data_IF_738466653150
#
_entry.id   IF_738466653150
#
_cell.length_a   1.000
_cell.length_b   1.000
_cell.length_c   1.000
_cell.angle_alpha   90.00
_cell.angle_beta   90.00
_cell.angle_gamma   90.00
#
_symmetry.space_group_name_H-M   'P 1'
#
loop_
_entity.id
_entity.type
_entity.pdbx_description
1 polymer ?
#
# COMPACT_ATOMS: atom_id res chain seq x y z
N UNK A 1 8.65 12.19 -17.58
CA UNK A 1 8.15 12.44 -19.00
C UNK A 1 8.00 11.15 -19.96
N UNK A 2 6.81 11.29 -20.49
CA UNK A 2 7.00 9.85 -21.18
C UNK A 2 6.88 10.08 -22.88
N UNK A 3 7.66 9.64 -23.71
CA UNK A 3 7.91 10.03 -24.90
C UNK A 3 7.05 8.68 -26.13
N UNK A 4 5.97 9.20 -26.82
CA UNK A 4 4.93 9.04 -27.22
C UNK A 4 5.21 8.78 -28.77
N UNK A 5 4.44 7.84 -29.30
CA UNK A 5 5.04 7.24 -30.92
C UNK A 5 4.19 8.37 -31.51
N UNK A 6 4.97 9.10 -32.41
CA UNK A 6 4.07 10.21 -33.65
C UNK A 6 3.80 11.21 -32.82
N UNK A 7 4.47 12.10 -31.59
CA UNK A 7 3.04 12.66 -30.99
C UNK A 7 4.43 13.56 -29.95
N UNK A 8 4.05 14.69 -29.28
CA UNK A 8 4.98 15.13 -28.51
C UNK A 8 5.50 14.73 -27.39
N UNK A 9 6.29 14.74 -26.76
CA UNK A 9 6.58 14.33 -25.30
C UNK A 9 5.55 14.75 -23.99
N UNK A 10 4.86 13.97 -23.37
CA UNK A 10 3.89 13.95 -22.19
C UNK A 10 4.59 14.75 -21.21
N UNK A 11 4.25 15.77 -20.43
CA UNK A 11 5.13 15.68 -19.16
C UNK A 11 3.76 16.03 -18.02
N UNK A 12 3.86 14.86 -17.28
CA UNK A 12 2.96 14.58 -15.99
C UNK A 12 3.28 13.59 -15.07
N UNK A 13 2.53 13.43 -14.26
CA UNK A 13 2.72 12.19 -13.59
C UNK A 13 2.76 11.03 -13.89
N UNK A 14 3.24 10.33 -13.88
CA UNK A 14 3.27 8.64 -14.19
C UNK A 14 2.41 7.58 -12.88
N UNK A 15 1.01 7.49 -13.04
CA UNK A 15 -0.05 6.92 -11.84
C UNK A 15 0.25 5.66 -12.17
N UNK A 16 0.21 5.09 -13.50
CA UNK A 16 0.61 3.14 -13.15
C UNK A 16 1.51 2.68 -14.30
N UNK A 17 1.86 1.99 -14.61
CA UNK A 17 2.81 0.83 -15.33
C UNK A 17 2.37 -0.66 -15.13
N UNK A 18 1.42 -0.71 -15.64
CA UNK A 18 0.66 -2.10 -15.48
C UNK A 18 0.87 -2.95 -16.89
N UNK A 19 1.03 -4.32 -16.31
CA UNK A 19 1.09 -5.00 -17.60
C UNK A 19 -0.14 -5.34 -17.99
N UNK A 20 -0.93 -4.71 -18.36
CA UNK A 20 -2.21 -4.41 -19.39
C UNK A 20 -1.81 -4.10 -20.28
N UNK A 21 -0.31 -3.85 -20.38
CA UNK A 21 -0.25 -2.75 -22.00
C UNK A 21 -0.87 -1.84 -22.02
N UNK A 22 -1.09 -0.72 -20.71
CA UNK A 22 -1.26 0.85 -20.98
C UNK A 22 -0.14 1.60 -19.68
N UNK A 23 -0.28 2.44 -20.44
CA UNK A 23 0.51 3.58 -19.16
C UNK A 23 -0.42 4.65 -18.59
N UNK A 24 -0.83 4.51 -17.89
CA UNK A 24 -1.42 6.16 -17.28
C UNK A 24 -1.12 6.88 -16.64
N UNK A 25 -1.02 8.15 -17.40
CA UNK A 25 -0.50 9.70 -16.87
C UNK A 25 -1.50 10.33 -16.19
N UNK A 26 -1.13 10.89 -15.26
CA UNK A 26 -1.71 12.70 -14.41
C UNK A 26 -1.03 14.21 -15.19
N UNK A 27 -1.51 14.50 -16.73
CA UNK A 27 -0.84 15.83 -17.13
C UNK A 27 -1.60 16.90 -16.48
N UNK A 28 -1.25 17.85 -16.39
CA UNK A 28 -1.53 18.87 -15.95
C UNK A 28 -2.29 20.25 -17.50
N UNK A 29 -3.63 20.44 -16.65
CA UNK A 29 -4.61 20.82 -17.92
C UNK A 29 -3.67 22.31 -18.92
N UNK A 30 -3.26 23.11 -17.72
CA UNK A 30 -2.55 24.22 -18.22
C UNK A 30 -1.38 23.71 -19.64
N UNK A 31 -0.64 22.51 -19.10
CA UNK A 31 0.57 22.75 -20.04
C UNK A 31 0.03 22.24 -21.04
N UNK A 32 -1.03 20.82 -20.83
CA UNK A 32 -2.05 20.43 -22.25
C UNK A 32 -2.41 20.96 -23.18
N UNK A 33 -3.35 22.28 -22.68
CA UNK A 33 -3.96 23.19 -23.53
C UNK A 33 -2.81 23.93 -24.90
N UNK A 34 -1.86 24.13 -24.11
CA UNK A 34 -0.75 24.49 -25.04
C UNK A 34 0.27 23.70 -25.53
N UNK A 35 0.78 22.08 -24.96
CA UNK A 35 1.52 21.85 -25.57
C UNK A 35 0.66 20.60 -26.68
N UNK A 36 -0.25 20.28 -25.90
CA UNK A 36 -1.19 19.47 -27.52
C UNK A 36 -2.81 20.19 -27.52
N UNK A 37 -2.99 21.13 -28.14
CA UNK A 37 -4.42 21.68 -27.93
C UNK A 37 -5.62 20.61 -28.07
N UNK A 38 -5.52 19.93 -29.82
CA UNK A 38 -6.41 18.96 -30.54
C UNK A 38 -6.38 17.56 -28.97
N UNK A 39 -5.55 16.90 -28.69
CA UNK A 39 -5.40 16.12 -27.46
C UNK A 39 -6.29 16.63 -26.16
N UNK A 40 -5.98 18.13 -26.02
CA UNK A 40 -6.67 18.67 -24.76
C UNK A 40 -8.71 18.80 -25.22
N UNK A 41 -8.51 19.49 -26.68
CA UNK A 41 -9.93 19.23 -26.33
C UNK A 41 -10.38 17.91 -26.63
N UNK A 42 -10.00 16.94 -27.21
CA UNK A 42 -10.83 15.99 -27.26
C UNK A 42 -10.86 15.11 -25.61
N UNK A 43 -9.93 15.51 -24.83
CA UNK A 43 -10.07 14.98 -23.45
C UNK A 43 -11.21 16.00 -22.54
N UNK A 44 -11.18 17.12 -22.56
CA UNK A 44 -12.27 17.82 -22.05
C UNK A 44 -13.86 17.44 -22.72
N UNK A 45 -13.83 17.27 -23.90
CA UNK A 45 -14.52 17.04 -24.47
C UNK A 45 -15.72 15.63 -24.00
N UNK A 46 -14.85 14.14 -23.98
CA UNK A 46 -15.34 12.98 -23.30
C UNK A 46 -15.48 13.61 -21.46
N UNK A 47 -14.57 14.22 -20.78
CA UNK A 47 -14.23 14.07 -19.08
C UNK A 47 -15.94 14.36 -19.02
N UNK A 48 -16.62 15.14 -19.19
CA UNK A 48 -18.03 15.48 -18.75
C UNK A 48 -18.97 13.73 -19.05
N UNK A 49 -18.97 13.32 -19.83
CA UNK A 49 -19.32 12.21 -19.79
C UNK A 49 -19.04 10.80 -19.06
N UNK A 50 -17.43 11.00 -19.35
CA UNK A 50 -16.97 9.74 -18.50
C UNK A 50 -17.16 10.18 -16.75
N UNK A 51 -17.50 11.21 -16.62
CA UNK A 51 -17.42 11.87 -15.11
C UNK A 51 -19.12 11.27 -14.56
N UNK A 52 -19.81 11.76 -15.52
CA UNK A 52 -21.77 11.68 -15.48
C UNK A 52 -21.42 10.26 -14.98
N UNK A 53 -21.03 8.70 -16.52
CA UNK A 53 -20.81 7.63 -16.31
C UNK A 53 -20.48 7.57 -14.68
N UNK A 54 -19.18 7.61 -14.42
CA UNK A 54 -18.44 7.30 -13.09
C UNK A 54 -19.53 7.35 -12.62
N UNK A 55 -20.30 8.41 -11.92
CA UNK A 55 -20.99 8.84 -11.00
C UNK A 55 -22.00 8.05 -10.60
N UNK A 56 -22.85 7.53 -11.86
CA UNK A 56 -23.92 6.84 -12.24
C UNK A 56 -24.01 5.15 -11.60
N UNK A 57 -22.50 5.08 -12.36
CA UNK A 57 -22.31 3.54 -11.85
C UNK A 57 -22.14 3.13 -10.59
N UNK A 58 -21.04 4.40 -9.89
CA UNK A 58 -20.97 4.53 -8.32
C UNK A 58 -22.05 4.40 -7.61
N UNK A 59 -23.09 5.51 -8.27
CA UNK A 59 -24.37 5.29 -7.05
C UNK A 59 -25.02 3.90 -7.18
N UNK A 60 -24.70 3.55 -8.22
CA UNK A 60 -25.80 1.79 -8.71
C UNK A 60 -24.59 0.69 -7.77
N UNK A 61 -23.99 0.87 -7.66
CA UNK A 61 -22.61 -0.28 -6.75
C UNK A 61 -22.68 0.44 -5.78
N UNK A 62 -23.05 1.41 -5.50
CA UNK A 62 -22.99 1.43 -3.45
C UNK A 62 -24.66 1.62 -3.07
N UNK A 63 -26.07 1.11 -3.91
CA UNK A 63 -27.22 1.22 -3.82
C UNK A 63 -27.12 -0.56 -3.36
N UNK A 64 -26.78 -1.36 -4.65
CA UNK A 64 -26.77 -2.36 -5.05
C UNK A 64 -25.55 -3.07 -3.32
N UNK A 65 -24.60 -2.89 -3.16
CA UNK A 65 -24.17 -3.04 -1.63
C UNK A 65 -24.77 -2.31 -0.28
N UNK A 66 -25.76 -1.25 -0.30
CA UNK A 66 -26.36 -1.00 0.68
C UNK A 66 -27.62 -1.92 0.94
N UNK A 67 -28.03 -2.38 -0.61
CA UNK A 67 -28.92 -3.12 -0.29
C UNK A 67 -28.75 -5.07 -0.04
N UNK A 68 -27.43 -5.02 0.91
CA UNK A 68 -26.94 -6.27 1.48
C UNK A 68 -27.73 -6.05 2.89
N UNK A 69 -28.28 -7.03 3.35
CA UNK A 69 -28.81 -7.08 4.40
C UNK A 69 -28.05 -7.66 6.12
N UNK A 70 -26.68 -7.56 5.93
CA UNK A 70 -25.93 -7.59 7.08
C UNK A 70 -24.65 -6.86 6.78
N UNK A 71 -24.95 -5.77 6.28
CA UNK A 71 -23.82 -4.30 6.48
C UNK A 71 -24.34 -4.09 7.98
N UNK A 72 -22.56 -3.77 8.56
CA UNK A 72 -22.73 -3.48 9.90
C UNK A 72 -22.47 -2.15 10.13
N UNK A 73 -23.11 -1.39 11.16
CA UNK A 73 -23.60 -0.42 11.54
C UNK A 73 -23.12 1.11 10.94
N UNK A 74 -21.21 0.98 11.13
CA UNK A 74 -20.68 1.72 10.97
C UNK A 74 -20.36 2.30 9.11
N UNK A 75 -19.95 0.64 8.56
CA UNK A 75 -19.94 0.54 7.03
C UNK A 75 -21.42 0.84 6.38
N UNK A 76 -22.35 0.42 6.76
CA UNK A 76 -23.64 1.12 6.68
C UNK A 76 -23.70 2.61 6.41
N UNK A 77 -23.72 3.15 7.49
CA UNK A 77 -23.69 4.43 7.62
C UNK A 77 -22.71 5.34 6.83
N UNK A 78 -21.37 4.47 6.72
CA UNK A 78 -20.60 5.74 5.57
C UNK A 78 -21.51 4.91 4.19
N UNK A 79 -21.83 3.58 3.54
CA UNK A 79 -22.28 3.69 2.53
C UNK A 79 -23.21 4.45 1.76
N UNK A 80 -24.25 4.39 3.14
CA UNK A 80 -25.58 6.01 2.95
C UNK A 80 -24.78 7.37 2.53
N UNK A 81 -23.67 7.38 3.64
CA UNK A 81 -23.28 9.27 3.19
C UNK A 81 -22.24 9.07 1.60
N UNK A 82 -21.90 8.32 1.46
CA UNK A 82 -21.27 7.97 0.12
C UNK A 82 -22.59 8.32 -0.87
N UNK A 83 -23.74 7.56 -1.27
CA UNK A 83 -24.65 7.56 -1.87
C UNK A 83 -25.01 8.87 -1.75
N UNK A 84 -25.33 9.96 -0.60
CA UNK A 84 -26.30 11.06 -0.77
C UNK A 84 -24.98 12.25 -1.63
N UNK A 85 -23.53 11.78 -0.95
CA UNK A 85 -22.23 12.57 -2.18
C UNK A 85 -22.67 12.10 -3.45
N UNK A 86 -22.72 11.12 -3.94
CA UNK A 86 -22.45 11.02 -5.70
C UNK A 86 -23.72 11.53 -6.01
N UNK A 87 -25.40 10.83 -5.63
CA UNK A 87 -26.60 11.91 -5.80
C UNK A 87 -26.21 13.32 -5.68
N UNK A 88 -25.28 14.11 -5.01
CA UNK A 88 -25.74 15.40 -5.27
C UNK A 88 -24.38 15.82 -6.29
N UNK A 89 -23.36 14.71 -6.51
CA UNK A 89 -22.59 15.24 -7.27
C UNK A 89 -23.24 15.03 -9.02
N UNK A 90 -24.25 13.96 -9.01
CA UNK A 90 -24.98 14.04 -10.37
C UNK A 90 -25.91 15.28 -10.53
N UNK A 91 -26.51 15.64 -9.58
CA UNK A 91 -27.60 16.79 -9.65
C UNK A 91 -26.37 18.04 -10.03
N UNK A 92 -25.10 18.19 -9.19
CA UNK A 92 -24.17 19.44 -9.85
C UNK A 92 -24.07 19.43 -11.26
N UNK A 93 -23.42 17.99 -11.61
CA UNK A 93 -23.25 18.16 -13.10
C UNK A 93 -24.48 18.26 -14.23
N UNK A 94 -25.76 17.66 -13.76
CA UNK A 94 -27.18 18.32 -14.64
C UNK A 94 -27.63 19.30 -14.84
N UNK A 95 -26.75 20.62 -13.87
CA UNK A 95 -27.20 22.09 -13.81
C UNK A 95 -26.02 22.41 -14.70
N UNK A 96 -25.42 21.92 -14.88
CA UNK A 96 -24.32 22.23 -16.00
C UNK A 96 -22.90 21.54 -15.93
N UNK A 97 -21.73 21.83 -16.98
CA UNK A 97 -20.30 21.67 -16.25
C UNK A 97 -20.17 22.65 -15.17
N UNK A 98 -19.64 22.07 -13.95
CA UNK A 98 -19.02 22.56 -12.63
C UNK A 98 -18.08 23.44 -13.13
N UNK A 99 -18.46 24.79 -12.67
CA UNK A 99 -17.77 26.24 -13.01
C UNK A 99 -16.57 26.10 -13.82
N UNK A 100 -16.57 25.64 -15.10
CA UNK A 100 -15.27 25.24 -15.62
C UNK A 100 -14.06 24.57 -14.89
N UNK A 101 -13.11 23.81 -15.64
CA UNK A 101 -11.67 23.69 -14.70
C UNK A 101 -11.39 22.62 -13.90
N UNK A 102 -12.54 22.03 -13.05
CA UNK A 102 -12.63 21.61 -11.56
C UNK A 102 -11.57 20.52 -11.23
N UNK A 103 -10.51 19.99 -12.35
CA UNK A 103 -9.50 19.07 -11.45
C UNK A 103 -8.23 19.25 -12.21
N UNK A 104 -7.12 19.98 -11.56
CA UNK A 104 -5.92 20.08 -12.06
C UNK A 104 -5.38 19.25 -13.08
N UNK A 105 -5.48 18.19 -13.46
CA UNK A 105 -4.88 17.37 -14.08
C UNK A 105 -6.16 16.66 -15.17
N UNK A 106 -5.87 16.11 -16.13
CA UNK A 106 -6.40 15.41 -16.97
C UNK A 106 -5.68 13.86 -16.96
N UNK A 107 -6.59 12.64 -17.28
CA UNK A 107 -6.06 11.78 -17.28
C UNK A 107 -5.55 10.63 -18.62
N UNK A 108 -4.87 10.58 -18.96
CA UNK A 108 -4.07 9.98 -20.14
C UNK A 108 -4.04 8.91 -20.28
N UNK A 109 -4.86 7.90 -20.89
CA UNK A 109 -4.29 6.42 -20.79
C UNK A 109 -3.46 6.10 -22.19
N UNK A 110 -2.13 5.24 -22.24
CA UNK A 110 -1.90 5.26 -23.69
C UNK A 110 -1.17 4.09 -23.38
N UNK A 111 -1.75 2.86 -24.90
CA UNK A 111 -1.20 1.75 -25.16
C UNK A 111 0.24 1.45 -25.10
N UNK A 112 0.44 0.23 -24.82
CA UNK A 112 2.17 0.24 -24.39
C UNK A 112 2.75 0.28 -25.86
N UNK A 113 2.41 0.14 -26.75
CA UNK A 113 2.77 0.25 -28.29
C UNK A 113 2.80 1.90 -28.28
N UNK A 114 2.08 2.54 -27.89
CA UNK A 114 2.13 3.73 -28.19
C UNK A 114 3.52 4.36 -27.33
N UNK A 115 3.90 3.76 -26.39
CA UNK A 115 4.98 4.57 -25.51
C UNK A 115 6.53 3.90 -26.21
N UNK A 116 7.11 5.13 -26.20
CA UNK A 116 8.77 4.83 -26.97
C UNK A 116 9.50 4.66 -25.45
N UNK A 117 9.18 5.68 -24.51
CA UNK A 117 10.38 5.66 -23.79
C UNK A 117 10.04 6.39 -22.39
N UNK A 118 9.80 5.78 -21.12
CA UNK A 118 9.53 6.67 -20.08
C UNK A 118 10.92 6.74 -19.41
N UNK A 119 10.74 8.69 -19.43
CA UNK A 119 12.22 9.14 -18.17
C UNK A 119 11.64 9.59 -16.53
N UNK A 120 11.36 8.38 -15.62
CA UNK A 120 11.19 8.70 -14.42
C UNK A 120 11.29 10.19 -14.08
N UNK A 121 11.30 11.24 -13.25
CA UNK A 121 11.72 11.67 -12.53
C UNK A 121 12.10 11.45 -11.15
N UNK A 122 13.29 11.70 -10.66
CA UNK A 122 14.02 11.36 -9.33
C UNK A 122 13.09 11.46 -7.81
N UNK A 123 13.29 10.97 -7.11
CA UNK A 123 12.28 11.48 -6.03
C UNK A 123 12.00 12.38 -5.57
N UNK A 124 13.23 13.26 -5.49
CA UNK A 124 13.49 14.56 -5.30
C UNK A 124 12.81 15.27 -6.10
N UNK A 125 12.41 15.55 -7.54
CA UNK A 125 12.24 15.82 -8.08
C UNK A 125 10.71 15.71 -8.45
N UNK A 126 10.25 14.38 -8.24
CA UNK A 126 8.68 14.32 -8.30
C UNK A 126 8.62 14.90 -6.87
N UNK A 127 8.70 14.82 -6.16
CA UNK A 127 8.33 15.71 -4.81
C UNK A 127 8.40 16.85 -5.00
N UNK A 128 9.18 17.51 -5.36
CA UNK A 128 8.86 19.69 -5.72
C UNK A 128 7.96 19.49 -6.97
N UNK A 129 7.58 18.61 -7.78
CA UNK A 129 6.57 18.62 -8.28
C UNK A 129 4.79 18.80 -7.89
N UNK A 130 4.99 17.80 -7.07
CA UNK A 130 4.15 17.32 -6.31
C UNK A 130 3.22 18.38 -5.39
N UNK A 131 4.67 19.17 -4.65
CA UNK A 131 4.25 20.06 -4.41
C UNK A 131 4.29 21.21 -4.86
N UNK A 132 4.63 21.83 -5.54
CA UNK A 132 4.38 22.78 -6.72
C UNK A 132 3.26 22.79 -7.30
N UNK A 133 2.52 21.55 -7.58
CA UNK A 133 1.23 21.35 -7.91
C UNK A 133 0.38 21.85 -6.82
N UNK A 134 0.11 21.64 -5.95
CA UNK A 134 0.09 21.29 -4.73
C UNK A 134 -0.48 23.41 -4.44
N UNK A 135 0.55 23.40 -4.63
CA UNK A 135 0.78 25.40 -4.46
C UNK A 135 -0.25 26.05 -5.94
N UNK A 136 0.25 25.38 -7.01
CA UNK A 136 -0.21 25.59 -8.09
C UNK A 136 0.72 26.93 -8.48
N UNK A 137 1.66 26.61 -8.44
CA UNK A 137 2.90 27.00 -9.08
C UNK A 137 2.64 27.34 -10.28
N UNK A 138 3.43 27.92 -11.36
CA UNK A 138 3.26 27.91 -12.88
C UNK A 138 4.37 27.01 -13.40
N UNK A 139 3.92 26.40 -14.22
CA UNK A 139 4.69 25.73 -15.34
C UNK A 139 5.57 24.71 -14.81
N UNK A 140 5.17 24.01 -13.16
CA UNK A 140 5.72 22.73 -13.07
C UNK A 140 5.85 21.71 -13.72
N UNK A 141 5.36 21.56 -14.32
CA UNK A 141 5.15 20.48 -15.71
C UNK A 141 6.71 20.44 -16.58
N UNK A 142 7.23 21.89 -16.72
CA UNK A 142 8.33 22.37 -17.71
C UNK A 142 9.68 22.72 -16.62
N UNK A 143 9.57 23.51 -15.87
CA UNK A 143 10.13 23.83 -15.05
C UNK A 143 11.72 23.16 -14.56
N UNK A 144 12.79 22.90 -14.41
CA UNK A 144 14.11 22.47 -13.91
C UNK A 144 13.56 22.24 -12.15
N UNK A 145 14.13 20.90 -11.75
CA UNK A 145 13.80 21.16 -9.97
C UNK A 145 14.21 21.81 -9.33
N UNK A 146 15.19 22.63 -9.52
CA UNK A 146 16.14 23.37 -9.31
C UNK A 146 15.78 24.76 -8.78
N UNK A 147 15.08 25.20 -9.58
CA UNK A 147 14.23 26.46 -9.75
C UNK A 147 12.71 26.55 -8.93
N UNK A 148 12.25 25.38 -9.24
CA UNK A 148 10.98 24.82 -8.05
C UNK A 148 11.57 24.86 -6.77
N UNK A 149 12.37 24.44 -6.65
CA UNK A 149 13.18 24.43 -5.65
C UNK A 149 13.80 25.26 -4.60
N UNK A 150 13.85 26.31 -5.16
CA UNK A 150 13.70 27.98 -4.90
C UNK A 150 12.68 28.60 -4.79
N UNK A 151 11.81 28.35 -5.80
CA UNK A 151 10.44 28.90 -5.02
C UNK A 151 10.15 28.43 -3.70
N UNK A 152 10.21 27.01 -3.96
CA UNK A 152 9.13 26.19 -2.59
C UNK A 152 9.60 26.97 -1.18
N UNK A 153 11.40 27.23 -1.13
CA UNK A 153 11.81 27.89 -0.15
C UNK A 153 12.18 28.96 0.05
N UNK A 154 11.34 30.04 -1.18
CA UNK A 154 11.74 31.26 -1.04
C UNK A 154 9.66 31.49 0.17
N UNK A 155 8.89 30.48 -0.60
CA UNK A 155 7.53 30.23 -0.24
C UNK A 155 7.15 30.25 1.51
N UNK A 156 8.42 29.29 1.70
CA UNK A 156 8.46 28.91 3.16
C UNK A 156 8.61 27.44 3.05
N UNK A 157 8.03 26.81 2.15
CA UNK A 157 7.95 25.12 2.62
C UNK A 157 9.30 24.34 2.37
N UNK A 158 9.20 23.65 2.88
CA UNK A 158 10.15 22.11 2.36
C UNK A 158 9.95 20.74 2.11
N UNK A 159 10.07 21.03 0.64
CA UNK A 159 9.96 20.17 0.08
C UNK A 159 10.47 18.74 0.23
N UNK A 160 11.34 18.20 1.08
CA UNK A 160 11.79 17.18 1.29
C UNK A 160 11.43 16.17 2.53
N UNK A 161 10.51 17.36 3.12
CA UNK A 161 9.52 17.00 4.46
C UNK A 161 8.24 16.58 4.34
N UNK A 162 7.66 16.81 3.32
CA UNK A 162 6.28 17.23 3.10
C UNK A 162 5.51 15.97 2.47
N UNK A 163 4.28 15.54 2.89
CA UNK A 163 3.55 14.66 2.38
C UNK A 163 2.94 15.40 1.71
N UNK A 164 2.46 14.90 -0.01
CA UNK A 164 2.16 15.64 -1.05
C UNK A 164 0.53 14.29 -1.21
N UNK A 165 -0.49 15.10 -1.30
CA UNK A 165 -1.66 14.20 -1.53
C UNK A 165 -2.39 14.67 -2.80
N UNK A 166 -2.20 14.49 -3.92
CA UNK A 166 -3.24 15.36 -5.45
C UNK A 166 -4.34 14.61 -5.27
N UNK A 167 -4.80 13.38 -5.15
CA UNK A 167 -5.86 12.55 -5.34
C UNK A 167 -7.07 13.17 -5.96
N UNK A 168 -7.44 14.01 -4.90
CA UNK A 168 -8.86 14.68 -4.87
C UNK A 168 -8.69 15.59 -6.33
N UNK A 169 -7.44 15.98 -6.66
CA UNK A 169 -7.56 16.78 -8.00
C UNK A 169 -7.04 16.02 -9.32
N UNK A 170 -6.86 14.90 -9.80
CA UNK A 170 -7.50 13.76 -10.24
C UNK A 170 -8.32 13.17 -11.56
N UNK A 171 -8.98 13.56 -12.43
CA UNK A 171 -10.49 13.53 -12.42
C UNK A 171 -11.33 11.92 -12.41
N UNK A 172 -12.10 12.23 -12.71
CA UNK A 172 -12.87 10.40 -11.93
C UNK A 172 -12.97 9.92 -13.35
N UNK A 173 -12.64 8.75 -12.85
CA UNK A 173 -12.53 7.28 -14.06
C UNK A 173 -13.51 6.40 -13.93
N UNK A 174 -13.83 5.57 -14.56
CA UNK A 174 -14.71 4.33 -14.45
C UNK A 174 -13.76 3.46 -13.75
N UNK A 175 -14.39 2.46 -12.82
CA UNK A 175 -14.57 1.44 -12.11
C UNK A 175 -14.29 -0.10 -13.10
N UNK A 176 -13.31 -0.74 -12.71
CA UNK A 176 -13.66 -2.16 -13.12
C UNK A 176 -14.28 -3.00 -12.03
N UNK A 177 -15.12 -3.90 -12.05
CA UNK A 177 -15.47 -4.66 -11.70
C UNK A 177 -14.14 -5.17 -10.27
N UNK A 178 -12.89 -5.59 -10.56
CA UNK A 178 -12.02 -5.80 -9.67
C UNK A 178 -11.34 -4.64 -8.53
N UNK A 179 -11.56 -3.35 -9.40
CA UNK A 179 -10.97 -2.11 -8.67
C UNK A 179 -12.53 -1.73 -7.65
N UNK A 180 -13.64 -1.76 -8.11
CA UNK A 180 -14.54 -1.55 -7.33
C UNK A 180 -14.54 -3.16 -6.21
N UNK A 181 -14.07 -4.25 -6.49
CA UNK A 181 -14.06 -5.46 -5.11
C UNK A 181 -13.09 -4.71 -4.36
N UNK A 182 -11.72 -4.43 -5.04
CA UNK A 182 -10.63 -3.67 -4.18
C UNK A 182 -11.17 -2.91 -3.32
N UNK A 183 -11.49 -1.62 -3.91
CA UNK A 183 -12.29 -0.56 -2.80
C UNK A 183 -13.25 -0.53 -1.67
N UNK A 184 -14.17 -1.39 -2.34
CA UNK A 184 -15.28 -2.28 -1.25
C UNK A 184 -14.33 -2.87 -0.04
N UNK A 185 -12.76 -3.58 -0.42
CA UNK A 185 -12.22 -4.20 0.63
C UNK A 185 -11.43 -3.31 1.60
N UNK A 186 -10.96 -2.60 1.16
CA UNK A 186 -10.56 -1.29 1.80
C UNK A 186 -11.23 -0.47 3.08
N UNK A 187 -12.14 -0.07 1.94
CA UNK A 187 -13.41 0.62 3.08
C UNK A 187 -14.16 0.02 4.28
N UNK A 188 -14.01 -1.26 3.94
CA UNK A 188 -14.94 -2.84 4.78
C UNK A 188 -13.61 -2.83 6.37
N UNK A 189 -12.41 -2.62 5.52
CA UNK A 189 -11.32 -2.49 6.42
C UNK A 189 -11.31 -1.29 7.51
N UNK A 190 -11.44 -0.32 6.44
CA UNK A 190 -11.39 1.18 7.53
C UNK A 190 -12.66 0.99 8.08
N UNK A 191 -14.03 0.72 8.22
CA UNK A 191 -14.78 1.20 8.68
C UNK A 191 -15.76 -0.25 9.30
N UNK A 192 -14.94 -1.24 9.45
CA UNK A 192 -15.84 -2.20 10.17
C UNK A 192 -14.71 -3.33 10.72
N UNK A 193 -14.38 -3.94 10.35
CA UNK A 193 -13.73 -5.64 10.82
C UNK A 193 -12.68 -5.86 9.94
N UNK A 194 -11.06 -5.09 10.64
CA UNK A 194 -10.16 -5.80 10.30
C UNK A 194 -9.57 -6.75 10.72
N UNK A 195 -9.48 -7.81 9.56
CA UNK A 195 -8.48 -9.16 9.61
C UNK A 195 -7.24 -9.04 9.37
N UNK A 196 -6.32 -9.22 10.41
CA UNK A 196 -4.54 -9.19 10.82
C UNK A 196 -4.18 -10.06 11.33
N UNK A 197 -3.26 -10.70 10.32
CA UNK A 197 -2.23 -12.14 10.87
C UNK A 197 -0.84 -11.43 10.97
N UNK A 198 -0.71 -11.69 12.80
CA UNK A 198 0.85 -11.83 12.53
C UNK A 198 1.80 -12.92 12.95
N UNK A 199 3.16 -12.78 12.57
CA UNK A 199 3.65 -14.15 12.85
C UNK A 199 4.99 -14.48 11.91
N UNK A 200 5.55 -15.63 11.76
CA UNK A 200 6.72 -16.29 11.10
C UNK A 200 6.32 -17.01 9.98
N UNK A 201 7.51 -16.87 8.76
CA UNK A 201 6.99 -17.65 7.67
C UNK A 201 6.10 -18.96 7.92
N UNK A 202 6.71 -19.74 9.07
CA UNK A 202 6.29 -20.69 9.35
C UNK A 202 4.82 -20.81 9.84
N UNK A 203 4.74 -19.60 10.71
CA UNK A 203 2.88 -19.61 11.04
C UNK A 203 2.47 -18.23 11.77
N UNK A 204 1.26 -17.58 10.86
CA UNK A 204 0.67 -17.06 11.33
C UNK A 204 -0.36 -16.63 12.03
N UNK A 205 -0.22 -15.87 12.96
CA UNK A 205 -1.53 -15.75 14.18
C UNK A 205 -2.45 -14.81 13.74
N UNK A 206 -3.78 -14.79 13.94
CA UNK A 206 -4.92 -13.79 13.86
C UNK A 206 -4.48 -12.89 14.98
N UNK A 207 -4.58 -11.69 14.68
CA UNK A 207 -4.55 -10.55 15.12
C UNK A 207 -5.48 -9.35 14.77
N UNK A 208 -5.60 -8.54 15.92
CA UNK A 208 -6.79 -7.24 15.80
C UNK A 208 -7.76 -6.86 17.20
N UNK A 209 -8.55 -6.30 17.07
CA UNK A 209 -9.42 -5.58 17.91
C UNK A 209 -10.40 -6.50 18.91
N UNK A 210 -10.10 -8.22 18.36
CA UNK A 210 -10.78 -9.16 19.22
C UNK A 210 -9.82 -10.32 19.46
N UNK A 211 -8.69 -10.01 19.57
CA UNK A 211 -7.67 -11.02 19.78
C UNK A 211 -6.04 -10.08 20.09
N UNK A 212 -5.86 -10.73 21.17
CA UNK A 212 -4.87 -10.42 22.03
C UNK A 212 -3.57 -9.93 20.84
N UNK A 213 -2.92 -8.79 20.50
CA UNK A 213 -1.53 -9.29 19.83
C UNK A 213 -0.34 -10.11 19.92
N UNK A 214 0.02 -11.01 19.37
CA UNK A 214 1.06 -11.50 19.53
C UNK A 214 1.99 -11.26 19.83
N UNK A 215 2.72 -11.52 21.01
CA UNK A 215 3.68 -10.68 21.72
C UNK A 215 5.02 -10.68 21.14
N UNK A 216 5.75 -10.01 20.70
CA UNK A 216 7.00 -9.61 20.10
C UNK A 216 8.17 -11.02 20.91
N UNK A 217 8.25 -11.19 22.05
CA UNK A 217 8.46 -12.09 22.55
C UNK A 217 8.45 -13.73 21.92
N UNK A 218 7.16 -14.06 22.16
CA UNK A 218 6.63 -15.07 21.71
C UNK A 218 7.44 -15.19 20.05
N UNK A 219 7.23 -14.29 19.21
CA UNK A 219 7.62 -14.19 17.63
C UNK A 219 9.29 -14.49 18.01
N UNK A 220 10.02 -14.02 18.48
CA UNK A 220 11.28 -14.25 18.78
C UNK A 220 11.60 -15.62 19.21
N UNK A 221 11.22 -15.91 20.42
CA UNK A 221 11.50 -16.96 20.40
C UNK A 221 11.23 -18.55 19.54
N UNK A 222 9.80 -18.42 18.93
CA UNK A 222 9.54 -19.27 18.11
C UNK A 222 10.42 -19.28 16.92
N UNK A 223 11.04 -18.18 16.09
CA UNK A 223 11.97 -17.71 15.69
C UNK A 223 13.02 -18.59 15.83
N UNK A 224 13.79 -18.55 17.06
CA UNK A 224 14.92 -18.78 17.51
C UNK A 224 14.86 -20.38 17.33
N UNK A 225 13.42 -21.08 18.08
CA UNK A 225 13.38 -22.49 17.99
C UNK A 225 13.16 -23.14 16.81
N UNK A 226 12.88 -22.16 15.63
CA UNK A 226 13.22 -22.71 14.19
C UNK A 226 14.40 -22.54 13.60
N UNK A 227 14.83 -21.97 14.13
CA UNK A 227 16.21 -21.93 13.41
C UNK A 227 17.74 -22.56 13.80
N UNK A 228 16.99 -23.10 15.72
CA UNK A 228 17.59 -24.34 16.41
C UNK A 228 17.46 -25.42 15.26
N UNK A 229 16.34 -25.59 15.50
CA UNK A 229 15.61 -26.75 14.47
C UNK A 229 16.36 -27.20 13.40
N UNK A 230 16.53 -26.08 12.46
CA UNK A 230 17.33 -25.79 11.03
C UNK A 230 18.38 -26.55 11.33
N UNK A 231 19.50 -25.95 12.24
CA UNK A 231 21.23 -25.81 12.33
C UNK A 231 21.23 -27.17 12.77
N UNK A 232 19.99 -28.19 14.04
CA UNK A 232 19.85 -29.96 14.27
C UNK A 232 19.80 -30.68 12.81
N UNK A 233 18.76 -29.91 12.13
CA UNK A 233 18.25 -30.55 10.73
C UNK A 233 20.07 -30.65 10.16
N UNK A 234 21.03 -29.75 9.86
CA UNK A 234 21.33 -29.58 8.79
C UNK A 234 22.84 -30.38 9.72
N UNK A 235 22.99 -30.84 10.61
CA UNK A 235 23.96 -31.68 11.18
C UNK A 235 23.61 -32.88 11.46
N UNK A 236 22.31 -33.27 10.98
CA UNK A 236 21.49 -34.76 10.90
C UNK A 236 21.83 -35.06 9.36
N UNK A 237 21.89 -34.23 8.39
CA UNK A 237 21.71 -34.36 6.90
C UNK A 237 22.51 -32.87 6.27
N UNK A 238 23.75 -33.33 6.29
CA UNK A 238 24.70 -32.30 5.73
C UNK A 238 25.10 -32.26 4.67
N UNK A 239 24.32 -31.12 3.83
CA UNK A 239 24.38 -31.24 2.50
C UNK A 239 22.96 -30.36 1.76
N UNK A 240 21.59 -30.78 2.47
CA UNK A 240 20.55 -30.37 2.13
C UNK A 240 20.43 -29.00 1.71
N UNK A 241 20.56 -28.06 1.18
CA UNK A 241 20.11 -26.98 0.47
C UNK A 241 18.71 -26.10 0.99
N UNK A 242 18.36 -25.49 1.67
CA UNK A 242 17.12 -25.01 1.83
C UNK A 242 16.33 -24.86 0.84
N UNK A 243 15.50 -25.63 0.22
CA UNK A 243 14.53 -25.15 -1.19
C UNK A 243 13.92 -23.84 -1.03
N UNK A 244 13.72 -23.08 -1.79
CA UNK A 244 13.51 -21.68 -2.44
C UNK A 244 12.38 -21.23 -1.42
N UNK A 245 11.42 -22.38 -1.12
CA UNK A 245 10.14 -22.08 -0.52
C UNK A 245 10.64 -21.73 0.96
N UNK A 246 11.19 -22.15 1.12
CA UNK A 246 11.97 -22.04 3.19
C UNK A 246 12.41 -20.78 3.42
N UNK A 247 12.68 -19.65 2.77
CA UNK A 247 13.03 -18.43 2.65
C UNK A 247 11.82 -17.72 2.00
N UNK A 248 10.34 -17.94 1.75
CA UNK A 248 9.88 -17.32 1.16
C UNK A 248 8.88 -16.66 2.57
N UNK A 249 8.86 -15.04 2.59
CA UNK A 249 8.19 -14.62 3.86
C UNK A 249 6.61 -15.30 3.89
N UNK A 250 6.17 -15.34 3.07
CA UNK A 250 5.09 -16.33 3.07
C UNK A 250 4.64 -17.25 2.39
N UNK A 251 4.83 -18.84 2.58
CA UNK A 251 4.97 -19.69 2.06
C UNK A 251 3.33 -20.20 1.61
N UNK A 252 3.26 -20.96 0.89
CA UNK A 252 1.98 -20.92 0.05
C UNK A 252 0.89 -21.55 1.19
N UNK A 253 1.72 -22.33 2.08
CA UNK A 253 0.58 -23.04 3.18
C UNK A 253 0.09 -22.07 4.19
N UNK A 254 1.32 -20.93 4.71
CA UNK A 254 0.75 -20.04 5.70
C UNK A 254 -0.22 -19.48 5.21
N UNK A 255 -0.11 -18.89 3.81
CA UNK A 255 -1.38 -17.90 3.24
C UNK A 255 -2.24 -18.68 3.14
N UNK A 256 -2.90 -19.82 2.54
CA UNK A 256 -3.66 -20.93 2.43
C UNK A 256 -4.48 -21.13 4.00
N UNK A 257 -3.92 -20.70 5.25
CA UNK A 257 -4.58 -20.89 6.33
C UNK A 257 -5.03 -19.53 6.60
N UNK A 258 -4.64 -18.08 6.26
CA UNK A 258 -5.22 -17.03 6.16
C UNK A 258 -6.54 -16.80 5.45
N UNK A 259 -6.31 -17.38 4.25
CA UNK A 259 -7.67 -17.23 3.36
C UNK A 259 -8.91 -18.34 3.91
N UNK A 260 -8.30 -19.48 4.26
CA UNK A 260 -9.28 -20.02 5.05
C UNK A 260 -10.09 -19.41 6.00
N UNK A 261 -9.60 -18.80 7.37
CA UNK A 261 -9.76 -17.73 8.40
C UNK A 261 -10.67 -16.94 8.00
N UNK A 262 -10.20 -16.16 6.08
CA UNK A 262 -10.81 -15.25 5.96
C UNK A 262 -11.88 -15.49 5.89
N UNK A 263 -12.12 -16.78 5.13
CA UNK A 263 -13.54 -17.61 4.33
C UNK A 263 -14.55 -17.88 5.42
N UNK A 264 -14.05 -18.34 6.49
CA UNK A 264 -15.00 -18.71 7.73
C UNK A 264 -15.23 -17.73 8.21
N UNK A 265 -14.84 -16.37 8.44
CA UNK A 265 -15.19 -15.30 9.00
C UNK A 265 -16.33 -14.42 7.86
N UNK A 266 -16.40 -14.74 6.69
CA UNK A 266 -16.69 -14.23 5.82
C UNK A 266 -16.37 -12.75 4.91
N UNK A 267 -15.39 -12.98 5.40
CA UNK A 267 -14.36 -11.63 4.77
C UNK A 267 -13.42 -11.72 3.58
N UNK A 268 -13.81 -10.36 2.76
CA UNK A 268 -12.78 -10.83 1.41
C UNK A 268 -11.42 -10.79 1.47
N UNK A 269 -11.17 -9.67 2.61
CA UNK A 269 -9.36 -9.20 2.90
C UNK A 269 -8.76 -9.65 4.27
N UNK A 270 -8.00 -9.62 4.08
CA UNK A 270 -6.96 -9.83 5.46
C UNK A 270 -5.48 -9.08 5.01
N UNK A 271 -5.07 -8.70 6.14
CA UNK A 271 -3.69 -7.73 6.35
C UNK A 271 -2.99 -9.42 6.67
N UNK A 272 -1.29 -9.78 6.22
CA UNK A 272 -0.51 -10.51 7.05
C UNK A 272 1.10 -9.90 7.30
N UNK A 273 1.50 -9.95 8.28
CA UNK A 273 2.44 -9.40 8.39
C UNK A 273 3.37 -10.59 9.01
N UNK A 274 4.35 -10.89 8.48
CA UNK A 274 5.68 -11.87 8.86
C UNK A 274 7.17 -11.49 9.14
N UNK A 275 7.65 -11.73 9.96
CA UNK A 275 8.66 -11.22 10.08
C UNK A 275 9.98 -12.62 9.82
N UNK A 276 10.90 -12.21 9.39
CA UNK A 276 12.19 -13.01 8.69
C UNK A 276 13.48 -12.62 10.00
N UNK A 277 13.68 -13.66 10.49
CA UNK A 277 15.16 -13.43 11.09
C UNK A 277 15.93 -13.91 10.60
N UNK A 278 17.55 -13.08 10.37
CA UNK A 278 18.67 -13.41 9.84
C UNK A 278 19.84 -13.39 11.21
N UNK A 279 20.61 -14.30 11.44
CA UNK A 279 20.72 -14.85 13.02
C UNK A 279 21.97 -14.46 12.42
N UNK A 280 22.76 -14.76 11.26
CA UNK A 280 23.90 -14.40 11.00
C UNK A 280 24.38 -13.16 10.29
N UNK A 281 23.40 -12.82 9.55
CA UNK A 281 23.45 -11.55 9.44
C UNK A 281 23.24 -10.52 10.50
N UNK A 282 22.70 -10.69 11.48
CA UNK A 282 22.24 -10.16 12.82
C UNK A 282 20.99 -9.26 12.05
N UNK A 283 20.29 -9.35 11.53
CA UNK A 283 18.91 -7.98 10.78
C UNK A 283 17.83 -9.09 10.80
N UNK A 284 16.85 -8.24 10.93
CA UNK A 284 15.42 -8.74 11.08
C UNK A 284 14.15 -8.29 9.77
N UNK A 285 13.90 -9.04 8.87
CA UNK A 285 12.82 -8.33 7.53
C UNK A 285 11.38 -8.62 7.96
N UNK A 286 10.99 -7.18 8.23
CA UNK A 286 9.42 -7.46 8.16
C UNK A 286 8.56 -7.56 6.92
N UNK A 287 8.00 -8.09 6.73
CA UNK A 287 7.24 -8.28 4.69
C UNK A 287 5.63 -8.41 5.67
N UNK A 288 5.03 -7.34 5.04
CA UNK A 288 3.73 -6.72 4.99
C UNK A 288 2.33 -6.82 3.81
N UNK A 289 1.34 -8.12 3.87
CA UNK A 289 0.74 -7.74 2.54
C UNK A 289 -0.56 -7.78 3.00
N UNK A 290 -1.38 -7.40 1.80
CA UNK A 290 -3.04 -7.51 1.73
C UNK A 290 -3.55 -7.84 0.65
N UNK A 291 -4.02 -8.76 0.85
CA UNK A 291 -4.93 -9.70 0.24
C UNK A 291 -6.07 -9.10 -0.02
N UNK A 292 -7.14 -10.00 -1.24
CA UNK A 292 -8.25 -9.34 -1.45
C UNK A 292 -8.85 -10.49 -2.22
N UNK A 293 -10.01 -11.19 -1.90
CA UNK A 293 -10.62 -12.45 -2.60
C UNK A 293 -11.34 -11.64 -3.55
N UNK A 294 -11.04 -11.73 -4.75
CA UNK A 294 -11.25 -11.58 -6.23
C UNK A 294 -12.69 -11.97 -6.88
N UNK A 295 -12.55 -13.95 -6.70
CA UNK A 295 -13.18 -14.99 -7.31
C UNK A 295 -12.98 -16.09 -5.94
N UNK A 296 -14.00 -16.79 -6.10
CA UNK A 296 -13.83 -18.10 -5.19
C UNK A 296 -12.84 -18.29 -4.79
N UNK A 297 -11.58 -18.81 -5.91
CA UNK A 297 -10.59 -19.32 -5.00
C UNK A 297 -9.27 -18.67 -5.76
N UNK A 298 -9.59 -17.31 -6.21
CA UNK A 298 -8.89 -16.32 -6.33
C UNK A 298 -8.63 -15.21 -5.76
N UNK A 299 -6.99 -14.99 -5.16
CA UNK A 299 -6.88 -14.28 -4.04
C UNK A 299 -5.45 -13.29 -5.29
N UNK A 300 -5.75 -12.15 -4.81
CA UNK A 300 -4.34 -10.61 -5.44
C UNK A 300 -4.36 -9.85 -4.36
N UNK A 301 -2.69 -9.91 -4.06
CA UNK A 301 -2.27 -9.11 -3.09
C UNK A 301 -2.03 -7.48 -3.83
N UNK A 302 -3.13 -6.47 -3.34
CA UNK A 302 -3.00 -5.34 -3.57
C UNK A 302 -2.71 -3.97 -2.92
N UNK A 303 -1.55 -4.88 -2.27
CA UNK A 303 -0.73 -3.79 -1.05
C UNK A 303 0.32 -4.44 -0.58
N UNK A 304 1.76 -4.22 -0.88
CA UNK A 304 2.80 -4.89 0.03
C UNK A 304 4.06 -4.59 0.10
N UNK A 305 4.41 -4.31 1.49
CA UNK A 305 5.72 -3.64 1.64
C UNK A 305 6.76 -4.79 2.31
N UNK A 306 7.55 -4.60 2.55
CA UNK A 306 9.23 -5.06 3.19
C UNK A 306 9.89 -3.97 3.73
N UNK A 307 10.59 -4.24 5.01
CA UNK A 307 11.69 -3.47 5.70
C UNK A 307 12.39 -4.15 6.00
N UNK A 308 13.38 -3.56 6.41
CA UNK A 308 14.97 -4.07 7.03
C UNK A 308 15.71 -4.04 8.26
N UNK A 309 15.50 -4.41 9.10
CA UNK A 309 16.02 -3.50 10.61
C UNK A 309 17.70 -4.23 10.79
N UNK A 310 18.42 -3.84 11.03
CA UNK A 310 19.50 -4.04 11.67
C UNK A 310 20.23 -3.77 13.31
N UNK A 311 20.59 -4.64 13.78
CA UNK A 311 21.09 -4.06 15.16
C UNK A 311 21.84 -2.98 15.00
N UNK A 312 22.60 -2.33 13.98
CA UNK A 312 23.28 -1.06 14.18
C UNK A 312 22.79 0.28 14.46
N UNK A 313 21.60 0.02 13.95
CA UNK A 313 20.84 1.34 14.11
C UNK A 313 20.52 2.28 15.29
N UNK A 314 20.01 0.85 16.30
CA UNK A 314 19.14 1.54 17.43
C UNK A 314 19.97 1.98 18.71
N UNK A 315 21.23 3.30 18.91
CA UNK A 315 21.05 3.49 20.17
C UNK A 315 20.54 3.77 21.57
N UNK A 316 18.99 3.38 21.31
CA UNK A 316 18.42 3.92 22.54
C UNK A 316 18.75 3.66 24.02
N UNK A 317 19.59 3.59 24.49
CA UNK A 317 19.68 2.75 25.91
C UNK A 317 18.55 3.00 27.21
N UNK A 318 17.88 3.94 26.79
CA UNK A 318 16.77 3.95 27.40
C UNK A 318 15.32 3.02 27.30
N UNK A 319 14.85 2.76 25.70
CA UNK A 319 14.17 1.78 25.23
C UNK A 319 14.91 0.27 25.46
N UNK A 320 15.84 0.35 25.21
CA UNK A 320 16.43 -1.27 25.55
C UNK A 320 16.53 -1.80 27.35
N UNK A 321 16.80 -0.90 28.03
CA UNK A 321 16.76 -0.68 29.25
C UNK A 321 15.16 -1.39 29.59
N UNK A 322 14.55 -0.65 29.41
CA UNK A 322 12.43 -0.98 29.91
C UNK A 322 12.44 -2.24 28.86
N UNK A 323 12.71 -2.46 27.72
CA UNK A 323 12.53 -3.70 27.14
C UNK A 323 13.24 -4.71 27.85
N UNK A 324 13.81 -5.01 28.34
CA UNK A 324 14.68 -5.70 29.14
C UNK A 324 14.05 -5.85 30.88
N UNK A 325 13.40 -5.06 30.90
CA UNK A 325 12.64 -4.43 32.36
C UNK A 325 11.39 -5.03 32.22
N UNK A 326 11.06 -5.92 30.76
CA UNK A 326 9.34 -6.42 30.69
C UNK A 326 9.48 -7.86 31.07
N UNK A 327 8.18 -8.02 31.73
CA UNK A 327 8.02 -9.62 32.40
C UNK A 327 8.05 -10.60 31.74
N UNK A 328 7.82 -10.57 30.17
CA UNK A 328 7.97 -11.97 29.56
C UNK A 328 9.33 -11.48 28.66
N UNK A 329 9.51 -10.54 28.72
CA UNK A 329 10.84 -10.77 27.81
C UNK A 329 11.79 -11.55 28.97
N UNK A 330 11.85 -10.62 30.34
CA UNK A 330 12.74 -11.51 31.19
C UNK A 330 12.17 -13.30 31.35
N UNK A 331 11.14 -13.53 31.42
CA UNK A 331 11.14 -14.75 31.76
C UNK A 331 11.64 -15.87 30.08
N UNK A 332 11.98 -15.26 28.97
CA UNK A 332 12.28 -15.72 28.13
C UNK A 332 13.94 -16.02 28.28
N UNK A 333 14.55 -15.00 28.86
CA UNK A 333 15.99 -14.26 29.08
C UNK A 333 16.38 -15.76 30.21
N UNK A 334 15.42 -15.44 31.29
CA UNK A 334 15.84 -16.50 32.34
C UNK A 334 15.85 -18.18 31.43
N UNK A 335 15.17 -18.47 30.99
CA UNK A 335 14.94 -20.17 30.12
C UNK A 335 16.21 -20.03 29.36
N UNK A 336 16.36 -19.38 28.51
CA UNK A 336 17.73 -19.25 27.33
C UNK A 336 18.69 -18.84 28.34
N UNK A 337 19.11 -18.41 29.53
CA UNK A 337 20.37 -18.78 30.88
C UNK A 337 20.32 -20.08 31.43
N UNK A 338 19.28 -20.34 31.37
CA UNK A 338 18.96 -21.80 32.72
C UNK A 338 19.53 -22.51 31.68
N UNK A 339 19.32 -22.91 30.23
CA UNK A 339 19.45 -23.79 29.47
C UNK A 339 21.17 -23.62 28.74
N UNK A 340 21.64 -22.38 29.30
CA UNK A 340 23.05 -22.21 28.88
C UNK A 340 23.38 -22.14 27.46
N UNK A 341 22.59 -21.23 26.90
CA UNK A 341 22.70 -21.12 25.22
C UNK A 341 22.44 -19.65 25.20
N UNK A 342 22.65 -18.88 25.83
CA UNK A 342 23.35 -17.65 25.92
C UNK A 342 24.09 -16.77 26.83
N UNK A 343 25.17 -16.19 26.47
CA UNK A 343 25.53 -14.59 27.12
C UNK A 343 25.44 -13.61 26.93
N UNK A 344 25.58 -12.71 28.07
CA UNK A 344 25.06 -11.24 27.73
C UNK A 344 24.86 -10.65 26.28
N UNK A 345 26.04 -10.89 25.65
CA UNK A 345 26.17 -10.57 24.02
C UNK A 345 25.35 -10.90 23.53
N UNK A 346 24.89 -11.68 23.29
CA UNK A 346 23.44 -12.78 22.51
C UNK A 346 22.57 -12.36 23.31
N UNK A 347 22.26 -11.56 24.37
CA UNK A 347 20.79 -11.48 24.80
C UNK A 347 20.95 -9.81 24.34
N UNK A 348 21.73 -9.12 24.87
CA UNK A 348 22.13 -7.71 24.10
C UNK A 348 21.87 -7.78 22.31
N UNK A 349 22.47 -8.36 21.96
CA UNK A 349 22.19 -8.53 20.03
C UNK A 349 21.00 -9.26 20.05
N UNK A 350 19.77 -9.95 20.52
CA UNK A 350 18.80 -10.28 20.63
C UNK A 350 17.70 -9.05 20.51
N UNK A 351 18.17 -8.38 21.99
CA UNK A 351 17.11 -7.29 22.38
C UNK A 351 17.32 -6.68 21.32
N UNK A 352 18.38 -5.83 20.72
CA UNK A 352 18.41 -4.51 19.58
C UNK A 352 18.14 -5.39 18.09
N UNK A 353 17.97 -6.33 17.47
CA UNK A 353 17.48 -6.71 17.10
C UNK A 353 16.08 -6.82 16.92
N UNK A 354 15.00 -7.27 18.31
CA UNK A 354 13.53 -6.97 18.39
C UNK A 354 13.46 -5.52 18.75
N UNK A 355 14.50 -4.79 19.14
CA UNK A 355 13.96 -3.09 18.59
C UNK A 355 14.04 -2.48 16.92
N UNK A 356 15.11 -3.40 16.68
CA UNK A 356 15.19 -2.73 15.38
C UNK A 356 13.84 -3.63 14.15
N UNK A 357 13.59 -4.73 14.94
CA UNK A 357 12.20 -5.43 14.20
C UNK A 357 11.03 -4.72 14.30
N UNK A 358 10.73 -4.02 15.68
CA UNK A 358 9.47 -3.15 16.24
C UNK A 358 9.43 -2.21 15.21
N UNK A 359 10.45 -1.63 15.34
CA UNK A 359 10.58 0.23 14.49
C UNK A 359 10.23 -0.50 13.06
N UNK A 360 11.05 -1.23 12.84
CA UNK A 360 10.33 -1.81 11.01
C UNK A 360 8.95 -2.13 10.90
N UNK A 361 7.82 -2.87 11.53
CA UNK A 361 6.83 -3.21 11.95
C UNK A 361 6.43 -1.49 12.08
N UNK A 362 6.65 -0.87 12.91
CA UNK A 362 5.66 0.77 13.07
C UNK A 362 5.68 1.48 11.86
N UNK A 363 7.13 1.30 11.15
CA UNK A 363 7.08 2.11 9.99
C UNK A 363 6.34 1.28 8.47
N UNK A 364 6.08 -0.11 8.52
CA UNK A 364 4.73 -0.63 7.92
C UNK A 364 3.94 -0.73 8.29
N UNK A 365 3.36 -0.31 9.42
CA UNK A 365 1.94 0.15 9.78
C UNK A 365 2.02 1.40 9.63
N UNK A 366 2.74 2.54 9.60
CA UNK A 366 2.81 3.89 8.85
C UNK A 366 2.33 3.97 7.57
N UNK A 367 2.87 3.01 6.63
CA UNK A 367 3.06 2.94 5.22
C UNK A 367 1.69 2.14 5.21
N UNK A 368 1.22 1.42 5.48
CA UNK A 368 -0.19 0.66 5.45
C UNK A 368 -1.27 1.50 5.56
N UNK A 369 -0.79 2.37 7.21
CA UNK A 369 -2.21 3.62 7.17
C UNK A 369 -2.47 4.50 6.18
N UNK A 370 -1.44 5.06 5.53
CA UNK A 370 -1.28 5.82 4.38
C UNK A 370 -1.39 4.85 3.31
N UNK A 371 -2.01 3.95 2.68
CA UNK A 371 -2.37 3.34 1.49
C UNK A 371 -3.98 3.14 1.94
N UNK A 372 -4.28 3.32 3.35
CA UNK A 372 -5.49 3.32 3.77
C UNK A 372 -6.01 4.09 4.04
N UNK A 373 -5.35 5.77 3.90
CA UNK A 373 -5.79 6.81 4.23
C UNK A 373 -5.99 7.34 2.75
N UNK A 374 -4.99 6.78 1.56
CA UNK A 374 -4.81 7.24 0.04
C UNK A 374 -6.67 6.79 -0.48
N UNK A 375 -6.35 5.37 -0.23
CA UNK A 375 -8.08 4.69 -0.81
C UNK A 375 -9.67 4.47 -0.25
N UNK A 376 -9.19 4.85 1.14
CA UNK A 376 -10.34 4.56 1.86
C UNK A 376 -11.04 5.68 2.45
N UNK A 377 -11.07 6.56 2.01
CA UNK A 377 -11.61 8.21 2.49
C UNK A 377 -12.90 7.89 1.62
N UNK A 378 -13.02 7.90 0.31
CA UNK A 378 -13.95 8.01 -0.42
C UNK A 378 -14.37 6.63 -1.32
N UNK A 379 -15.70 6.32 -2.20
CA UNK A 379 -15.75 4.88 -2.56
C UNK A 379 -15.11 5.68 -4.00
N UNK A 380 -15.08 6.69 -4.55
CA UNK A 380 -14.73 6.77 -6.22
C UNK A 380 -13.34 7.47 -6.03
N UNK A 381 -12.79 7.45 -4.80
CA UNK A 381 -11.26 7.61 -4.02
C UNK A 381 -10.02 7.32 -5.35
N UNK A 382 -9.22 7.98 -5.68
CA UNK A 382 -7.92 8.28 -6.28
C UNK A 382 -8.04 6.87 -7.07
N UNK A 383 -7.12 6.85 -8.73
CA UNK A 383 -7.70 5.70 -9.35
C UNK A 383 -6.86 4.39 -8.48
N UNK A 384 -7.18 3.03 -8.77
CA UNK A 384 -6.58 1.98 -7.47
C UNK A 384 -6.15 1.25 -9.28
N UNK A 385 -4.92 0.72 -8.67
CA UNK A 385 -3.90 -0.14 -9.98
C UNK A 385 -4.24 -1.59 -9.26
N UNK A 386 -4.62 -2.47 -10.09
CA UNK A 386 -4.67 -3.59 -9.43
C UNK A 386 -3.75 -5.10 -10.36
N UNK A 387 -2.64 -5.18 -9.49
CA UNK A 387 -1.97 -6.54 -10.54
C UNK A 387 -2.87 -7.60 -11.17
N UNK A 388 -2.20 -7.92 -12.54
CA UNK A 388 -2.58 -9.23 -13.05
C UNK A 388 -2.57 -9.82 -11.90
N UNK A 389 -3.79 -10.93 -12.37
CA UNK A 389 -3.46 -12.82 -11.58
C UNK A 389 -2.67 -13.38 -12.77
N UNK A 390 -1.67 -13.77 -12.55
CA UNK A 390 -0.85 -14.60 -13.03
C UNK A 390 -1.62 -15.72 -13.90
N UNK A 391 -1.46 -15.61 -15.53
CA UNK A 391 -2.18 -16.92 -15.89
C UNK A 391 -1.49 -17.91 -15.13
N UNK A 392 -2.47 -18.87 -15.07
CA UNK A 392 -2.58 -20.33 -14.07
C UNK A 392 -1.83 -21.45 -15.09
N UNK A 393 -0.44 -21.16 -14.97
CA UNK A 393 0.21 -22.20 -15.34
C UNK A 393 -0.46 -23.42 -15.40
N UNK A 394 -0.94 -23.77 -16.63
CA UNK A 394 -1.87 -25.20 -16.76
C UNK A 394 -1.13 -26.15 -16.30
#
# INVERSE_FOLDING_TARGET
MVEVAGGPALHGLVLNRESRGEVVLAVERAWLAQADPPRFQHLVESEQATAQQAWTELQQRLQAWHAQTDLPAGLASYVESEQKRAAAALVQLAEGPAPQDSRQFLLIELPLQQVQRIHPATPENRQRALLGWRENLDRVSSRPGAELEHELKSLGFQPDSEQVNLSERLPLRLQSDREWLARKAILTFVHHKSLEFQGTPARLYRTGNDVPPVSPARLLAETLQSQLQRTLEELVEPGRAPGPEVNAPFPPGTLATCRQEAKRLSLRAYRATSIVLDAEGRRGRVHSQFDLQVGPQEWLTIWQASREGGAGGLRDNATRQRLREDPQVQAILRGLKEVGLAGEDAIDAALDMGLATQQSLSELDTQFQLFLGHYGVHAEGPPLFLPESSPRQK
#
